data_IF_683857441335
#
_entry.id   IF_683857441335
#
_cell.length_a   1.000
_cell.length_b   1.000
_cell.length_c   1.000
_cell.angle_alpha   90.00
_cell.angle_beta   90.00
_cell.angle_gamma   90.00
#
_symmetry.space_group_name_H-M   'P 1'
#
loop_
_entity.id
_entity.type
_entity.pdbx_description
1 polymer ?
#
# COMPACT_ATOMS: atom_id res chain seq x y z
N UNK A 1 -6.76 -1.53 -10.88
CA UNK A 1 -7.87 -0.60 -9.88
C UNK A 1 -9.32 0.11 -10.64
N UNK A 2 -9.81 0.06 -10.46
CA UNK A 2 -11.63 1.08 -10.61
C UNK A 2 -11.55 2.36 -10.43
N UNK A 3 -11.15 3.01 -11.31
CA UNK A 3 -10.75 4.71 -11.12
C UNK A 3 -12.15 5.18 -10.40
N UNK A 4 -12.95 4.40 -11.45
CA UNK A 4 -14.34 5.32 -10.58
C UNK A 4 -14.83 5.37 -9.19
N UNK A 5 -14.84 3.45 -8.85
CA UNK A 5 -15.21 3.00 -7.33
C UNK A 5 -14.42 3.99 -6.25
N UNK A 6 -12.84 4.06 -6.70
CA UNK A 6 -12.16 4.30 -5.88
C UNK A 6 -12.56 6.11 -5.44
N UNK A 7 -12.73 6.60 -7.06
CA UNK A 7 -12.91 8.31 -6.40
C UNK A 7 -14.47 8.30 -5.60
N UNK A 8 -15.59 7.49 -6.06
CA UNK A 8 -16.41 7.31 -4.82
C UNK A 8 -16.06 7.05 -3.33
N UNK A 9 -15.49 6.75 -2.87
CA UNK A 9 -14.45 6.31 -1.78
C UNK A 9 -13.85 7.44 -1.11
N UNK A 10 -13.46 8.77 -1.99
CA UNK A 10 -12.80 9.97 -1.16
C UNK A 10 -11.44 9.78 -2.00
N UNK A 11 -11.23 8.84 -2.81
CA UNK A 11 -9.97 8.64 -3.01
C UNK A 11 -8.96 9.43 -4.49
N UNK A 12 -8.28 9.27 -4.56
CA UNK A 12 -7.24 9.94 -6.21
C UNK A 12 -6.84 8.37 -6.05
N UNK A 13 -7.40 8.03 -7.62
CA UNK A 13 -6.71 6.66 -8.11
C UNK A 13 -5.09 6.28 -8.29
N UNK A 14 -4.64 7.57 -8.18
CA UNK A 14 -2.79 7.49 -8.79
C UNK A 14 -2.63 7.30 -7.01
N UNK A 15 -2.80 7.64 -6.51
CA UNK A 15 -2.60 7.52 -4.93
C UNK A 15 -2.65 6.09 -4.62
N UNK A 16 -4.10 5.52 -4.50
CA UNK A 16 -4.45 4.11 -4.70
C UNK A 16 -3.19 3.10 -5.24
N UNK A 17 -3.23 3.52 -6.47
CA UNK A 17 -2.28 2.81 -7.67
C UNK A 17 -0.75 2.74 -6.86
N UNK A 18 -0.33 4.14 -6.54
CA UNK A 18 0.97 4.00 -5.63
C UNK A 18 1.20 3.29 -4.59
N UNK A 19 -0.09 3.62 -4.14
CA UNK A 19 -0.03 2.87 -2.34
C UNK A 19 0.26 1.38 -2.33
N UNK A 20 -0.61 0.90 -3.38
CA UNK A 20 -1.00 -0.70 -3.70
C UNK A 20 0.72 -1.31 -4.29
N UNK A 21 1.36 -0.36 -5.30
CA UNK A 21 2.71 -0.55 -5.28
C UNK A 21 3.98 -0.59 -4.13
N UNK A 22 3.30 0.06 -3.45
CA UNK A 22 4.37 0.18 -1.70
C UNK A 22 3.87 -0.61 -1.49
N UNK A 23 2.73 -1.13 -0.81
CA UNK A 23 1.99 -2.37 -0.18
C UNK A 23 2.96 -3.55 -0.56
N UNK A 24 2.82 -3.84 -2.15
CA UNK A 24 3.34 -4.79 -2.24
C UNK A 24 4.57 -5.12 -2.97
N UNK A 25 5.14 -4.42 -3.51
CA UNK A 25 6.91 -4.50 -4.08
C UNK A 25 7.83 -4.29 -2.73
N UNK A 26 7.28 -3.12 -1.81
CA UNK A 26 8.22 -2.33 -0.82
C UNK A 26 8.83 -1.15 -1.29
N UNK A 27 8.62 0.22 -0.45
CA UNK A 27 9.44 1.09 -0.74
C UNK A 27 10.09 1.81 0.23
N UNK A 28 11.45 2.20 0.19
CA UNK A 28 12.43 2.41 0.99
C UNK A 28 12.01 4.05 1.37
N UNK A 29 11.60 4.11 2.66
CA UNK A 29 11.13 4.85 3.31
C UNK A 29 12.03 6.09 3.97
N UNK A 30 13.56 5.40 4.53
CA UNK A 30 14.67 6.44 5.45
C UNK A 30 16.07 5.67 5.02
N UNK A 31 17.00 5.91 5.91
CA UNK A 31 18.36 5.49 6.06
C UNK A 31 18.30 5.24 6.92
N UNK A 32 19.46 4.44 7.36
CA UNK A 32 19.78 4.39 8.75
C UNK A 32 21.21 4.51 8.57
N UNK A 33 22.14 4.87 9.42
CA UNK A 33 23.57 4.61 9.33
C UNK A 33 23.99 3.53 10.52
N UNK A 34 24.70 2.87 9.55
CA UNK A 34 25.54 1.72 9.89
C UNK A 34 26.79 1.55 9.87
N UNK A 35 27.97 2.48 11.26
CA UNK A 35 29.53 2.69 10.79
C UNK A 35 29.37 3.49 9.79
N UNK A 36 30.29 3.31 9.05
CA UNK A 36 30.49 4.20 7.68
C UNK A 36 29.30 4.21 6.09
N UNK A 37 28.27 3.19 6.39
CA UNK A 37 27.31 2.86 5.46
C UNK A 37 25.89 3.27 5.74
N UNK A 38 25.31 4.07 4.84
CA UNK A 38 24.07 4.08 4.25
C UNK A 38 23.11 2.87 4.64
N UNK A 39 22.42 2.29 5.09
CA UNK A 39 21.37 1.76 4.59
C UNK A 39 20.18 2.03 4.61
N UNK A 40 19.26 1.54 3.32
CA UNK A 40 17.86 1.52 3.26
C UNK A 40 16.97 0.76 3.81
N UNK A 41 16.32 1.33 4.74
CA UNK A 41 14.56 1.10 5.52
C UNK A 41 13.90 0.35 4.73
N UNK A 42 13.17 -0.95 3.73
CA UNK A 42 12.26 -0.82 3.03
C UNK A 42 11.29 -1.08 3.80
N UNK A 43 9.89 -0.92 3.57
CA UNK A 43 8.80 -1.14 4.26
C UNK A 43 8.16 -1.47 3.48
N UNK A 44 6.55 -2.92 3.62
CA UNK A 44 5.41 -3.08 2.75
C UNK A 44 5.34 -4.12 3.98
N UNK A 45 3.25 -4.75 3.69
CA UNK A 45 2.58 -5.01 4.09
C UNK A 45 3.16 -6.46 4.49
N UNK A 46 2.94 -7.31 5.74
CA UNK A 46 3.04 -8.90 6.04
C UNK A 46 3.07 -9.29 4.86
N UNK A 47 3.77 -10.83 4.82
CA UNK A 47 3.87 -11.62 3.67
C UNK A 47 2.20 -12.25 3.47
N UNK A 48 2.07 -13.01 4.51
CA UNK A 48 0.39 -13.64 4.70
C UNK A 48 -0.51 -12.49 4.27
N UNK A 49 -0.80 -11.29 3.84
CA UNK A 49 -1.79 -9.96 3.09
C UNK A 49 -1.26 -10.11 1.34
N UNK A 50 0.01 -10.51 1.53
CA UNK A 50 0.38 -10.51 0.02
C UNK A 50 0.64 -11.69 -0.92
N UNK A 51 0.76 -12.98 -0.39
CA UNK A 51 1.00 -13.68 -0.77
C UNK A 51 0.01 -14.47 -1.73
N UNK A 52 -1.07 -14.47 -1.79
CA UNK A 52 -2.19 -14.38 -2.62
C UNK A 52 -2.77 -14.05 -3.35
N UNK A 53 -3.62 -14.03 -4.43
CA UNK A 53 -4.40 -12.68 -5.06
C UNK A 53 -5.51 -12.83 -4.37
N UNK A 54 -6.30 -13.97 -3.69
CA UNK A 54 -7.50 -13.92 -2.21
C UNK A 54 -6.91 -12.88 -1.30
N UNK A 55 -5.64 -13.04 -0.64
CA UNK A 55 -5.50 -12.04 0.59
C UNK A 55 -5.37 -10.53 0.02
N UNK A 56 -4.50 -10.48 -1.34
CA UNK A 56 -4.98 -9.08 -2.03
C UNK A 56 -6.25 -7.87 -2.24
N UNK A 57 -6.74 -9.36 -2.78
CA UNK A 57 -8.65 -8.83 -2.96
C UNK A 57 -9.46 -8.31 -2.23
N UNK A 58 -9.18 -8.69 -0.75
CA UNK A 58 -9.40 -8.63 1.04
C UNK A 58 -8.72 -7.59 1.45
N UNK A 59 -7.51 -6.95 0.80
CA UNK A 59 -6.78 -5.97 1.30
C UNK A 59 -7.57 -4.61 1.48
N UNK A 60 -7.59 -4.11 3.01
CA UNK A 60 -8.37 -2.73 3.46
C UNK A 60 -7.35 -1.40 3.12
N UNK A 61 -7.77 -0.61 2.28
CA UNK A 61 -7.27 0.32 2.41
C UNK A 61 -7.96 1.54 3.70
N UNK A 62 -7.06 2.19 3.86
CA UNK A 62 -7.60 3.23 4.74
C UNK A 62 -7.83 5.06 4.06
N UNK A 63 -9.32 5.52 4.12
CA UNK A 63 -9.56 6.53 3.35
C UNK A 63 -8.73 7.54 4.31
N UNK A 64 -8.23 9.04 3.24
CA UNK A 64 -8.50 10.08 4.23
C UNK A 64 -8.89 10.72 5.41
N UNK A 65 -10.35 9.99 5.70
CA UNK A 65 -12.09 10.61 6.17
C UNK A 65 -11.38 9.33 7.63
N UNK A 66 -10.99 8.06 7.41
CA UNK A 66 -10.26 6.93 7.75
C UNK A 66 -11.33 5.89 8.00
N UNK A 67 -12.12 5.83 6.88
CA UNK A 67 -12.92 4.49 6.88
C UNK A 67 -11.76 3.51 6.73
N UNK A 68 -12.16 2.19 6.18
CA UNK A 68 -11.55 0.70 5.45
C UNK A 68 -12.82 0.62 4.41
N UNK A 69 -12.38 0.01 3.53
CA UNK A 69 -12.82 -0.21 1.95
C UNK A 69 -12.04 -0.98 1.03
N UNK A 70 -12.73 -1.92 1.41
CA UNK A 70 -11.84 -3.29 0.43
C UNK A 70 -11.33 -2.88 -1.21
N UNK A 71 -10.17 -3.35 -1.31
CA UNK A 71 -9.96 -3.04 -3.23
C UNK A 71 -10.68 -3.52 -4.35
N UNK A 72 -11.44 -4.96 -3.58
CA UNK A 72 -12.56 -5.53 -4.77
C UNK A 72 -13.81 -4.91 -4.90
N UNK A 73 -14.00 -4.02 -4.04
CA UNK A 73 -15.31 -3.38 -4.10
C UNK A 73 -15.68 -2.93 -5.45
#
# INVERSE_FOLDING_TARGET
>A
VDRVKVALEGMDPEAVTKALNDFLTGNVTTHVQLGPKLIGVRVWIPRDARDTMRNIDNLLLRAPDGHLFPLKR
#
